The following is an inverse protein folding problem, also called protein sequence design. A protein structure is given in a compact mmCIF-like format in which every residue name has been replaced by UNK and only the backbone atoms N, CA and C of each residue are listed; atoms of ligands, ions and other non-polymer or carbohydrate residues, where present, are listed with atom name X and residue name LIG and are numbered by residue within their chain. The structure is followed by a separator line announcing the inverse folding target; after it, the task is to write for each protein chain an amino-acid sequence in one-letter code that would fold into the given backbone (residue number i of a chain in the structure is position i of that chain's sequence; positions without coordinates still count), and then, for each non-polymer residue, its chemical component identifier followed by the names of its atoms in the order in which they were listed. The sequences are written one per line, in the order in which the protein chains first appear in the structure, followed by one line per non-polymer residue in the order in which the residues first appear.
data_IF_050980121761
#
_entry.id   IF_050980121761
#
_cell.length_a   1.000
_cell.length_b   1.000
_cell.length_c   1.000
_cell.angle_alpha   90.00
_cell.angle_beta   90.00
_cell.angle_gamma   90.00
#
_symmetry.space_group_name_H-M   'P 1'
#
loop_
_entity.id
_entity.type
_entity.pdbx_description
1 polymer ?
#
# COMPACT_ATOMS: atom_id res chain seq x y z
N UNK A 1 -11.72 9.36 -7.51
CA UNK A 1 -10.34 9.02 -6.59
C UNK A 1 -10.22 7.88 -7.06
N UNK A 2 -8.78 7.80 -6.67
CA UNK A 2 -8.19 6.45 -7.33
C UNK A 2 -7.41 6.29 -5.61
N UNK A 3 -8.44 5.20 -5.28
CA UNK A 3 -8.10 4.91 -3.92
C UNK A 3 -6.89 3.79 -4.19
N UNK A 4 -5.66 3.77 -3.77
CA UNK A 4 -4.35 2.21 -3.95
C UNK A 4 -3.89 2.35 -2.38
N UNK A 5 -3.68 1.04 -2.91
CA UNK A 5 -3.44 0.59 -1.99
C UNK A 5 -2.13 -0.34 -2.17
N UNK A 6 -1.33 -0.51 -1.19
CA UNK A 6 0.54 -0.76 -1.38
C UNK A 6 0.02 -2.34 -0.76
N UNK A 7 1.01 -3.17 -1.39
CA UNK A 7 1.08 -4.64 -0.45
C UNK A 7 2.25 -4.99 -0.58
N UNK A 8 2.72 -5.97 0.75
CA UNK A 8 4.19 -6.67 0.61
C UNK A 8 4.44 -7.09 -0.95
N UNK A 9 5.96 -6.86 -0.87
CA UNK A 9 6.53 -7.16 -2.02
C UNK A 9 6.48 -8.90 -2.62
N UNK A 10 6.64 -9.07 -1.45
CA UNK A 10 6.91 -10.89 -1.80
C UNK A 10 5.39 -11.16 -1.48
N UNK A 11 4.48 -10.76 -0.85
CA UNK A 11 2.85 -11.41 -0.99
C UNK A 11 2.62 -10.85 -2.49
N UNK A 12 2.98 -9.58 -3.12
CA UNK A 12 2.62 -9.27 -4.73
C UNK A 12 3.01 -10.42 -5.55
N UNK A 13 4.56 -10.61 -5.17
CA UNK A 13 4.77 -11.63 -6.32
C UNK A 13 4.81 -13.49 -6.11
N UNK A 14 4.65 -13.83 -4.85
CA UNK A 14 3.58 -15.09 -4.77
C UNK A 14 2.21 -14.76 -4.38
N UNK A 15 1.56 -13.89 -4.89
CA UNK A 15 0.14 -13.95 -4.99
C UNK A 15 -0.27 -14.26 -6.29
N UNK A 16 0.68 -13.21 -7.30
CA UNK A 16 0.56 -13.34 -8.87
C UNK A 16 1.38 -14.55 -9.43
N UNK A 17 2.40 -15.42 -9.14
CA UNK A 17 2.95 -15.92 -9.48
C UNK A 17 1.87 -17.90 -8.93
N UNK A 18 1.36 -17.85 -7.82
CA UNK A 18 0.46 -19.03 -7.06
C UNK A 18 -0.52 -19.00 -7.88
N UNK A 19 -1.21 -17.92 -8.68
CA UNK A 19 -2.38 -17.66 -9.22
C UNK A 19 -2.03 -18.85 -10.59
N UNK A 20 -1.28 -19.20 -11.23
CA UNK A 20 -0.66 -19.07 -12.60
C UNK A 20 0.16 -20.10 -12.87
N UNK A 21 1.12 -21.02 -11.47
CA UNK A 21 1.58 -21.91 -11.50
C UNK A 21 1.43 -23.29 -10.67
N UNK A 22 1.54 -24.67 -11.27
CA UNK A 22 1.35 -25.62 -10.47
C UNK A 22 2.86 -25.72 -9.29
N UNK A 23 3.93 -25.38 -9.86
CA UNK A 23 5.44 -24.95 -9.07
C UNK A 23 5.38 -24.32 -8.21
N UNK A 24 6.48 -24.32 -7.61
CA UNK A 24 6.19 -23.77 -6.23
C UNK A 24 7.20 -22.81 -6.24
N UNK A 25 6.91 -21.38 -5.56
CA UNK A 25 7.90 -19.83 -6.11
C UNK A 25 8.82 -20.11 -5.84
N UNK A 26 9.38 -21.15 -4.03
CA UNK A 26 10.77 -21.32 -4.17
C UNK A 26 11.47 -22.35 -5.25
N UNK A 27 11.03 -23.25 -5.66
CA UNK A 27 11.70 -23.82 -6.79
C UNK A 27 11.53 -23.20 -7.91
N UNK A 28 11.21 -22.54 -8.10
CA UNK A 28 10.97 -21.34 -9.00
C UNK A 28 12.22 -20.43 -9.47
N UNK A 29 12.56 -19.90 -7.93
CA UNK A 29 13.47 -19.09 -7.15
C UNK A 29 15.03 -19.70 -7.70
N UNK A 30 14.82 -20.89 -6.74
CA UNK A 30 16.11 -21.96 -7.23
C UNK A 30 16.03 -22.41 -9.08
N UNK A 31 15.56 -22.25 -9.39
CA UNK A 31 16.03 -22.59 -10.70
C UNK A 31 16.01 -21.30 -11.74
N UNK A 32 15.80 -20.69 -11.42
CA UNK A 32 16.16 -18.65 -12.09
C UNK A 32 15.21 -18.86 -12.99
N UNK A 33 13.62 -19.37 -12.38
CA UNK A 33 12.14 -18.73 -13.72
C UNK A 33 12.35 -17.62 -13.81
N UNK A 34 11.69 -17.22 -15.09
CA UNK A 34 11.06 -15.96 -15.07
C UNK A 34 10.06 -15.30 -14.68
N UNK A 35 9.52 -15.73 -14.19
CA UNK A 35 7.86 -15.84 -13.55
C UNK A 35 8.46 -14.82 -11.90
N UNK A 36 9.38 -15.20 -11.42
CA UNK A 36 10.01 -15.16 -10.21
C UNK A 36 11.21 -14.67 -10.19
N UNK A 37 11.75 -13.51 -11.21
CA UNK A 37 13.03 -13.21 -11.71
C UNK A 37 12.99 -11.83 -10.67
N UNK A 38 13.97 -11.27 -9.96
CA UNK A 38 13.82 -9.94 -9.65
C UNK A 38 12.83 -9.10 -10.26
N UNK A 39 13.13 -8.56 -11.62
CA UNK A 39 12.29 -7.52 -12.44
C UNK A 39 11.07 -7.51 -12.53
N UNK A 40 10.55 -9.04 -12.19
CA UNK A 40 9.22 -9.25 -11.62
C UNK A 40 8.14 -8.87 -10.46
N UNK A 41 9.26 -7.98 -9.79
CA UNK A 41 8.87 -7.41 -8.55
C UNK A 41 8.44 -6.34 -8.88
N UNK A 42 9.34 -5.50 -9.95
CA UNK A 42 8.93 -4.04 -10.11
C UNK A 42 7.85 -3.53 -10.96
N UNK A 43 7.06 -2.97 -10.05
CA UNK A 43 5.50 -3.26 -10.49
C UNK A 43 4.67 -1.84 -9.84
N UNK A 44 4.64 -1.48 -8.58
CA UNK A 44 4.67 -0.82 -7.45
C UNK A 44 4.58 0.48 -7.70
N UNK A 45 6.02 0.81 -8.16
CA UNK A 45 6.82 2.32 -8.18
C UNK A 45 6.04 2.45 -9.66
N UNK A 46 6.30 1.80 -10.82
CA UNK A 46 5.67 2.12 -12.06
C UNK A 46 4.43 2.66 -11.86
N UNK A 47 3.34 1.94 -11.12
CA UNK A 47 2.31 2.45 -10.84
C UNK A 47 2.26 3.70 -10.01
N UNK A 48 2.88 3.95 -9.27
CA UNK A 48 2.96 5.41 -8.84
C UNK A 48 3.53 6.67 -9.60
N UNK A 49 4.29 6.00 -9.99
CA UNK A 49 5.46 7.27 -10.92
C UNK A 49 4.97 7.03 -12.57
N UNK A 50 3.92 6.65 -12.85
CA UNK A 50 3.17 6.97 -14.01
C UNK A 50 2.94 6.30 -15.23
N UNK A 51 3.22 7.37 -16.69
CA UNK A 51 3.12 6.67 -17.62
C UNK A 51 4.03 7.62 -18.65
N UNK A 52 5.20 7.93 -17.44
CA UNK A 52 6.80 8.40 -18.29
C UNK A 52 7.18 7.34 -18.53
N UNK A 53 7.75 7.11 -19.70
CA UNK A 53 8.77 6.67 -20.05
C UNK A 53 10.00 5.46 -18.95
N UNK A 54 10.40 6.61 -18.39
CA UNK A 54 11.79 6.51 -17.08
C UNK A 54 10.70 5.41 -16.14
N UNK A 55 9.59 5.56 -16.13
CA UNK A 55 8.82 4.70 -14.94
C UNK A 55 8.94 3.17 -14.98
N UNK A 56 8.98 2.47 -16.43
CA UNK A 56 9.18 1.03 -16.78
C UNK A 56 10.44 1.04 -17.20
N UNK A 57 11.33 1.84 -16.76
CA UNK A 57 12.89 1.18 -16.61
C UNK A 57 13.01 0.39 -15.26
N UNK A 58 13.58 -0.66 -15.45
CA UNK A 58 13.37 -1.45 -14.31
C UNK A 58 14.71 -1.00 -13.45
N UNK A 59 14.33 -0.67 -12.26
CA UNK A 59 15.65 -0.25 -11.59
C UNK A 59 16.31 1.10 -11.63
N UNK A 60 15.35 2.05 -12.11
CA UNK A 60 15.30 3.22 -11.91
C UNK A 60 15.11 3.82 -10.97
N UNK A 61 16.21 4.61 -10.58
CA UNK A 61 16.04 5.54 -9.00
C UNK A 61 15.17 6.68 -9.42
N UNK A 62 15.27 7.34 -10.60
CA UNK A 62 14.25 8.81 -11.11
C UNK A 62 12.93 7.86 -10.80
N UNK A 63 12.37 6.56 -11.06
CA UNK A 63 11.01 6.63 -11.10
C UNK A 63 11.03 6.09 -9.96
N UNK A 64 11.44 5.91 -8.77
CA UNK A 64 11.37 5.71 -7.46
C UNK A 64 11.08 7.28 -6.83
N UNK A 65 12.09 8.06 -7.49
CA UNK A 65 12.16 9.22 -6.20
C UNK A 65 10.57 10.06 -7.47
N UNK A 66 10.32 9.42 -8.39
CA UNK A 66 9.37 9.89 -9.31
C UNK A 66 7.75 9.78 -8.29
N UNK A 67 7.94 8.22 -7.98
CA UNK A 67 6.81 7.42 -7.33
C UNK A 67 6.67 7.41 -6.41
N UNK A 68 7.70 8.30 -5.06
CA UNK A 68 7.56 8.69 -4.11
C UNK A 68 6.73 10.35 -4.10
N UNK A 69 7.53 11.08 -4.95
CA UNK A 69 7.02 12.97 -5.28
C UNK A 69 5.40 12.05 -5.67
N UNK A 70 4.97 11.41 -6.67
CA UNK A 70 3.85 11.74 -6.87
C UNK A 70 2.65 10.89 -5.45
N UNK A 71 2.79 9.62 -4.76
CA UNK A 71 2.37 9.40 -3.96
C UNK A 71 2.22 10.39 -2.71
N UNK A 72 3.08 11.74 -2.68
CA UNK A 72 3.01 12.57 -1.05
C UNK A 72 1.69 13.26 -1.82
N UNK A 73 2.26 13.64 -3.40
CA UNK A 73 1.58 15.08 -4.01
C UNK A 73 0.07 15.27 -4.81
N UNK A 74 0.19 13.94 -4.93
CA UNK A 74 -1.20 13.50 -5.84
C UNK A 74 -2.51 12.51 -5.21
N UNK A 75 -1.70 11.83 -4.37
CA UNK A 75 -2.82 10.77 -3.60
C UNK A 75 -3.27 11.24 -2.71
N UNK A 76 -4.83 10.88 -2.49
CA UNK A 76 -5.36 11.63 -1.38
C UNK A 76 -4.88 11.14 -0.20
N UNK A 77 -4.86 9.05 -0.34
CA UNK A 77 -4.41 8.83 0.74
C UNK A 77 -3.90 7.33 0.35
N UNK A 78 -2.79 6.77 0.61
CA UNK A 78 -2.70 5.63 0.36
C UNK A 78 -2.48 4.89 1.56
N UNK A 79 -3.21 3.75 1.52
CA UNK A 79 -3.20 2.48 2.66
C UNK A 79 -2.12 1.01 2.32
N UNK A 80 -1.71 0.28 3.33
CA UNK A 80 -1.50 -1.01 2.95
C UNK A 80 -2.24 -2.20 3.45
N UNK A 81 -1.97 -2.89 2.95
CA UNK A 81 -3.06 -4.21 2.54
C UNK A 81 -3.15 -5.06 4.28
N UNK A 82 -1.87 -5.06 4.74
CA UNK A 82 -2.23 -5.37 6.32
C UNK A 82 -2.84 -4.30 7.24
N UNK A 83 -2.88 -2.93 6.52
CA UNK A 83 -3.21 -2.17 7.57
C UNK A 83 -4.74 -1.46 6.89
N UNK A 84 -5.35 -2.61 6.35
CA UNK A 84 -6.71 -2.24 5.53
C UNK A 84 -8.02 -1.59 6.37
N UNK A 85 -8.35 -1.80 7.45
CA UNK A 85 -9.43 -1.62 8.42
C UNK A 85 -8.96 -0.44 8.55
N UNK A 86 -8.13 -0.11 9.02
CA UNK A 86 -7.74 1.15 9.48
C UNK A 86 -7.93 2.04 8.36
N UNK A 87 -7.20 2.36 6.94
CA UNK A 87 -7.68 2.81 5.82
C UNK A 87 -9.02 3.05 5.62
N UNK A 88 -9.48 2.09 5.42
CA UNK A 88 -11.01 2.32 5.35
C UNK A 88 -11.89 3.12 6.49
N UNK A 89 -11.60 3.16 7.78
CA UNK A 89 -12.03 3.98 8.55
C UNK A 89 -11.42 5.60 8.73
N UNK A 90 -10.01 5.64 7.97
CA UNK A 90 -9.83 7.40 7.82
C UNK A 90 -10.31 7.38 5.97
N UNK A 91 -10.68 6.71 5.14
CA UNK A 91 -11.39 6.76 4.29
C UNK A 91 -13.31 7.39 4.59
N UNK A 92 -13.66 6.38 5.43
CA UNK A 92 -14.75 6.79 5.71
C UNK A 92 -14.90 8.40 6.82
N UNK A 93 -14.22 8.73 7.59
CA UNK A 93 -13.83 9.86 8.23
C UNK A 93 -13.80 10.96 7.37
N UNK A 94 -12.80 11.60 6.09
CA UNK A 94 -12.77 11.88 5.16
C UNK A 94 -13.75 12.14 4.07
N UNK A 95 -14.06 11.19 3.52
CA UNK A 95 -14.90 11.14 2.70
C UNK A 95 -16.17 10.21 2.89
N UNK A 96 -17.17 10.80 3.90
CA UNK A 96 -18.08 10.54 4.41
C UNK A 96 -19.05 10.16 2.98
N UNK A 97 -19.34 11.48 1.82
CA UNK A 97 -20.08 10.96 1.09
C UNK A 97 -20.17 9.83 0.18
N UNK A 98 -18.66 8.88 0.34
CA UNK A 98 -18.51 7.58 -0.69
C UNK A 98 -18.68 6.58 0.48
N UNK A 99 -17.88 6.39 1.86
CA UNK A 99 -17.37 5.77 2.56
C UNK A 99 -18.33 5.41 3.51
N UNK A 100 -19.10 6.11 3.73
CA UNK A 100 -20.37 6.27 4.85
C UNK A 100 -20.82 4.84 5.17
N UNK A 101 -20.12 4.10 6.43
CA UNK A 101 -20.72 2.57 6.70
C UNK A 101 -19.59 1.52 6.16
N UNK A 102 -18.92 1.94 5.53
CA UNK A 102 -17.90 1.17 5.04
C UNK A 102 -16.66 0.06 6.26
N UNK A 103 -16.62 0.95 7.52
CA UNK A 103 -16.30 0.48 8.59
C UNK A 103 -16.91 -1.03 8.84
N UNK A 104 -18.37 -0.51 9.22
CA UNK A 104 -19.47 -1.56 9.91
C UNK A 104 -19.64 -2.41 8.75
N UNK A 105 -19.44 -2.01 7.46
CA UNK A 105 -19.33 -3.07 6.35
C UNK A 105 -18.32 -4.25 6.35
N UNK A 106 -16.98 -3.63 6.40
CA UNK A 106 -15.83 -4.34 6.49
C UNK A 106 -15.70 -5.58 7.42
N UNK A 107 -15.96 -4.84 8.96
CA UNK A 107 -16.26 -5.79 10.67
C UNK A 107 -17.12 -7.03 10.16
N UNK A 108 -18.42 -6.53 9.88
CA UNK A 108 -19.83 -7.32 9.90
C UNK A 108 -19.90 -8.01 8.77
N UNK A 109 -19.47 -7.35 7.31
CA UNK A 109 -19.59 -8.22 6.17
C UNK A 109 -18.87 -9.55 6.21
N UNK A 110 -19.63 -10.21 5.45
CA UNK A 110 -18.83 -11.73 4.61
C UNK A 110 -18.12 -11.47 3.51
N UNK A 111 -17.59 -10.11 3.43
CA UNK A 111 -17.13 -10.07 1.88
C UNK A 111 -15.89 -9.24 2.28
N UNK A 112 -15.13 -9.18 3.37
CA UNK A 112 -13.83 -8.25 4.25
C UNK A 112 -12.95 -8.99 3.22
N UNK A 113 -12.34 -10.26 3.08
CA UNK A 113 -11.78 -10.98 2.71
C UNK A 113 -12.27 -11.85 1.48
N UNK A 114 -12.30 -10.99 0.32
CA UNK A 114 -12.40 -11.69 -1.34
C UNK A 114 -11.33 -12.14 -1.88
N UNK A 115 -11.52 -12.84 -3.06
CA UNK A 115 -9.99 -13.93 -3.63
C UNK A 115 -8.95 -13.88 -3.16
N UNK A 116 -9.30 -14.74 -2.13
CA UNK A 116 -7.90 -15.74 -1.32
C UNK A 116 -7.45 -16.47 -2.42
N UNK A 117 -6.01 -16.72 -2.59
CA UNK A 117 -5.35 -17.47 -3.00
C UNK A 117 -5.45 -19.18 -2.74
N UNK A 118 -5.92 -19.90 -2.82
CA UNK A 118 -6.30 -21.27 -2.15
C UNK A 118 -4.89 -21.61 -1.47
N UNK A 119 -4.37 -21.65 -2.15
CA UNK A 119 -2.79 -22.59 -1.65
C UNK A 119 -1.29 -21.64 -1.65
N UNK A 120 -1.79 -21.00 -0.61
CA UNK A 120 -0.57 -19.75 -0.75
C UNK A 120 0.47 -20.54 0.35
N UNK A 121 1.54 -20.70 -0.16
CA UNK A 121 2.82 -21.36 0.09
C UNK A 121 3.64 -20.26 0.77
N UNK A 122 4.11 -20.00 1.89
CA UNK A 122 5.08 -18.50 1.97
C UNK A 122 6.35 -19.05 1.46
N UNK A 123 7.03 -18.40 1.20
CA UNK A 123 8.06 -18.50 0.34
C UNK A 123 9.51 -19.17 1.92
N UNK A 124 10.31 -19.81 1.58
CA UNK A 124 11.23 -20.19 2.69
C UNK A 124 11.87 -18.80 2.69
N UNK A 125 12.82 -19.14 4.01
CA UNK A 125 13.60 -17.62 4.36
C UNK A 125 15.00 -17.65 3.32
N UNK A 126 15.30 -18.82 2.95
CA UNK A 126 16.46 -18.47 1.97
C UNK A 126 15.91 -17.93 0.50
N UNK A 127 15.04 -17.90 0.04
CA UNK A 127 14.25 -17.57 -1.28
C UNK A 127 14.10 -16.31 -0.74
N UNK A 128 13.68 -15.78 -0.04
CA UNK A 128 13.43 -14.40 0.55
C UNK A 128 14.78 -13.64 0.75
N UNK A 129 15.79 -14.15 1.17
CA UNK A 129 16.72 -13.67 1.29
C UNK A 129 17.78 -13.49 0.05
N UNK A 130 17.46 -14.30 -0.89
CA UNK A 130 18.11 -14.32 -2.31
C UNK A 130 16.98 -13.23 -2.69
N UNK A 131 16.40 -13.06 -2.57
CA UNK A 131 15.47 -11.99 -3.32
C UNK A 131 15.96 -10.34 -2.86
N UNK A 132 15.91 -10.61 -1.38
CA UNK A 132 16.58 -9.27 -0.44
C UNK A 132 17.72 -8.85 -1.39
N UNK A 133 18.97 -9.36 -1.73
CA UNK A 133 20.30 -9.00 -2.47
C UNK A 133 19.88 -7.99 -3.53
N UNK A 134 18.35 -8.25 -4.37
CA UNK A 134 18.45 -7.37 -5.44
C UNK A 134 18.14 -6.35 -5.33
N UNK A 135 18.53 -5.67 -6.15
CA UNK A 135 18.66 -3.70 -6.25
C UNK A 135 17.36 -3.34 -6.38
N UNK A 136 16.37 -4.52 -7.11
CA UNK A 136 14.90 -4.13 -7.33
C UNK A 136 14.34 -3.76 -6.36
N UNK A 137 14.20 -5.21 -5.45
CA UNK A 137 13.75 -5.61 -4.37
C UNK A 137 14.04 -4.47 -3.43
N UNK A 138 15.32 -4.03 -3.00
CA UNK A 138 15.37 -3.08 -2.34
C UNK A 138 15.11 -1.98 -2.46
N UNK A 139 14.66 -1.06 -3.84
CA UNK A 139 13.86 0.32 -4.26
C UNK A 139 12.32 -0.26 -4.11
N UNK A 140 11.99 -1.24 -4.79
CA UNK A 140 10.34 -1.30 -4.26
C UNK A 140 10.16 -1.10 -3.01
N UNK A 141 11.15 -2.18 -1.99
CA UNK A 141 11.03 -2.17 -0.45
C UNK A 141 10.95 -1.03 0.41
N UNK A 142 11.92 -0.42 -0.04
CA UNK A 142 12.37 1.47 0.13
C UNK A 142 10.78 2.42 -0.30
N UNK A 143 10.00 1.80 -1.66
CA UNK A 143 8.68 2.62 -1.40
C UNK A 143 7.81 2.06 -0.38
N UNK A 144 7.87 0.64 -0.50
CA UNK A 144 6.27 0.25 0.37
C UNK A 144 6.88 0.68 2.37
N UNK A 145 8.16 0.65 2.45
CA UNK A 145 8.04 1.45 3.42
C UNK A 145 8.14 2.88 3.68
N UNK A 146 8.30 3.38 3.00
CA UNK A 146 7.60 4.71 2.62
C UNK A 146 6.56 5.40 2.89
N UNK A 147 5.76 4.23 1.79
CA UNK A 147 4.19 4.24 1.91
C UNK A 147 3.57 4.16 3.29
N UNK A 148 4.03 2.93 4.01
CA UNK A 148 3.54 2.65 4.84
C UNK A 148 3.70 3.67 6.38
N UNK A 149 5.38 4.14 6.81
CA UNK A 149 5.37 4.97 7.33
C UNK A 149 4.53 6.74 7.21
N UNK A 150 3.96 6.78 5.77
CA UNK A 150 3.26 8.04 5.41
C UNK A 150 2.16 7.57 5.86
N UNK A 151 1.32 6.77 6.13
CA UNK A 151 -0.21 5.91 6.41
C UNK A 151 0.25 5.89 7.36
N UNK A 152 1.10 5.43 8.25
CA UNK A 152 0.71 5.69 9.78
C UNK A 152 1.24 6.93 10.84
N UNK A 153 1.83 7.59 9.96
CA UNK A 153 1.79 9.46 10.41
C UNK A 153 0.49 9.91 10.02
N UNK A 154 -0.42 9.41 9.01
CA UNK A 154 -1.56 10.14 8.88
C UNK A 154 -2.62 9.57 10.13
N UNK A 155 -2.24 8.10 10.02
CA UNK A 155 -3.14 7.28 10.99
C UNK A 155 -3.08 8.13 12.50
N UNK A 156 -1.79 8.04 12.60
CA UNK A 156 -1.20 8.95 14.14
C UNK A 156 -1.76 10.36 13.96
N UNK A 157 -2.26 11.08 13.49
CA UNK A 157 -2.54 12.41 13.40
C UNK A 157 -4.07 12.79 13.41
N UNK A 158 -4.84 11.73 12.35
CA UNK A 158 -6.19 11.51 12.39
C UNK A 158 -7.43 10.94 13.58
N UNK A 159 -6.35 9.84 13.79
CA UNK A 159 -7.54 9.15 14.92
C UNK A 159 -6.90 9.08 16.38
N UNK A 160 -7.55 8.81 17.84
CA UNK A 160 -7.19 8.87 18.95
C UNK A 160 -7.69 7.31 19.56
N UNK A 161 -6.54 6.47 19.92
CA UNK A 161 -6.76 5.32 20.54
C UNK A 161 -7.63 5.19 22.03
N UNK A 162 -8.89 4.84 21.98
CA UNK A 162 -9.27 5.07 23.20
C UNK A 162 -9.67 3.35 23.86
N UNK A 163 -9.52 2.71 24.65
CA UNK A 163 -10.21 1.61 25.13
C UNK A 163 -10.08 -0.01 23.63
N UNK A 164 -8.78 0.42 22.89
CA UNK A 164 -8.31 -0.47 22.01
C UNK A 164 -9.17 -0.16 20.71
N UNK A 165 -9.96 0.99 20.69
CA UNK A 165 -10.53 1.97 19.18
C UNK A 165 -10.31 2.64 18.83
N UNK A 166 -10.26 2.97 17.81
CA UNK A 166 -9.87 4.17 17.32
C UNK A 166 -10.96 5.02 16.83
N UNK A 167 -11.05 6.08 17.06
CA UNK A 167 -11.78 7.34 17.42
C UNK A 167 -11.19 8.22 16.39
N UNK A 168 -11.76 8.71 15.56
CA UNK A 168 -11.52 9.95 14.86
C UNK A 168 -11.18 11.15 15.35
N UNK A 169 -10.15 11.77 15.68
CA UNK A 169 -10.16 13.14 16.18
C UNK A 169 -11.35 14.60 15.54
N UNK A 170 -11.57 14.92 16.56
CA UNK A 170 -12.65 15.90 16.44
C UNK A 170 -12.12 17.28 15.73
N UNK A 171 -12.49 17.84 14.94
CA UNK A 171 -11.83 18.97 14.09
C UNK A 171 -11.37 19.94 15.53
N UNK A 172 -9.95 20.10 15.42
CA UNK A 172 -8.64 21.12 16.24
C UNK A 172 -8.79 22.29 15.33
N UNK A 173 -9.24 23.05 14.49
CA UNK A 173 -8.69 23.85 14.44
C UNK A 173 -9.85 25.45 13.95
N UNK A 174 -9.94 26.26 14.18
CA UNK A 174 -10.87 27.28 14.35
C UNK A 174 -10.75 28.71 13.52
N UNK A 175 -11.52 29.37 12.76
CA UNK A 175 -11.15 30.87 12.32
C UNK A 175 -11.26 31.60 13.75
N UNK A 176 -9.94 32.44 13.61
CA UNK A 176 -10.16 33.74 15.15
C UNK A 176 -9.74 34.72 14.36
N UNK A 177 -9.75 36.17 15.04
CA UNK A 177 -9.38 36.79 14.14
C UNK A 177 -9.90 37.93 12.74
N UNK A 178 -11.02 37.23 12.34
CA UNK A 178 -11.48 37.10 10.74
C UNK A 178 -12.33 39.03 11.25
N UNK A 179 -11.69 39.95 10.41
CA UNK A 179 -12.05 41.44 10.87
C UNK A 179 -11.98 41.77 9.27
N UNK A 180 -12.97 42.92 9.21
CA UNK A 180 -13.07 43.75 10.04
C UNK A 180 -14.66 43.62 10.34
N UNK A 181 -14.96 43.32 11.80
CA UNK A 181 -16.37 43.82 12.23
C UNK A 181 -16.41 45.27 12.84
N UNK A 182 -17.13 46.22 11.88
CA UNK A 182 -17.88 47.26 12.01
C UNK A 182 -18.83 47.12 11.25
N UNK A 183 -20.60 47.42 11.86
CA UNK A 183 -21.61 47.26 10.83
C UNK A 183 -21.95 47.42 9.74
#
# INVERSE_FOLDING_TARGET
MDNVYVMHLAVISISHYIFIYLQTFDECVAAGGSDCAPEKLWLQIPFFCGHSSECWNVGSRWALDQAKYNLINEYFLVGVTEELEDFIMLLEAALPRFFRGATELYRSGKKSHLRKTTEKKAPSKETTAKLQQSDIWKMENEFYEFALEQFQFVRAHAVREKDGELYILSQNFFYEKIYPKSN
#
